data_IF_154416107003
#
_entry.id   IF_154416107003
#
_cell.length_a   1.000
_cell.length_b   1.000
_cell.length_c   1.000
_cell.angle_alpha   90.00
_cell.angle_beta   90.00
_cell.angle_gamma   90.00
#
_symmetry.space_group_name_H-M   'P 1'
#
loop_
_entity.id
_entity.type
_entity.pdbx_description
1 polymer ?
#
# COMPACT_ATOMS: atom_id res chain seq x y z
N UNK A 1 -10.82 16.91 1.19
CA UNK A 1 -12.34 17.23 1.72
C UNK A 1 -12.05 18.27 2.76
N UNK A 2 -12.90 18.40 3.03
CA UNK A 2 -13.70 19.86 4.39
C UNK A 2 -12.04 20.56 5.04
N UNK A 3 -11.87 20.90 4.45
CA UNK A 3 -10.49 21.96 4.05
C UNK A 3 -9.34 20.86 4.97
N UNK A 4 -9.20 19.55 4.63
CA UNK A 4 -8.06 18.89 5.19
C UNK A 4 -6.31 19.63 4.56
N UNK A 5 -5.80 19.55 5.40
CA UNK A 5 -4.31 19.89 4.71
C UNK A 5 -3.24 18.45 4.13
N UNK A 6 -3.89 17.49 5.02
CA UNK A 6 -2.93 16.13 4.43
C UNK A 6 -3.82 15.17 4.26
N UNK A 7 -3.57 14.52 3.44
CA UNK A 7 -4.19 13.29 2.97
C UNK A 7 -3.33 12.27 3.99
N UNK A 8 -3.56 11.34 4.53
CA UNK A 8 -2.95 10.48 5.60
C UNK A 8 -2.91 9.10 4.86
N UNK A 9 -1.88 8.30 3.85
CA UNK A 9 -2.36 7.12 3.06
C UNK A 9 -1.61 5.83 3.82
N UNK A 10 -2.12 5.07 4.76
CA UNK A 10 -1.38 4.26 4.64
C UNK A 10 -1.61 2.63 4.43
N UNK A 11 -0.55 2.13 4.14
CA UNK A 11 -0.48 1.00 2.78
C UNK A 11 0.25 -0.08 3.78
N UNK A 12 -0.61 -0.97 4.16
CA UNK A 12 -0.10 -2.44 4.48
C UNK A 12 -0.07 -3.17 3.13
N UNK A 13 1.32 -3.53 2.57
CA UNK A 13 1.23 -4.67 2.21
C UNK A 13 1.10 -6.24 2.66
N UNK A 14 0.35 -6.95 2.12
CA UNK A 14 -0.39 -8.05 2.93
C UNK A 14 0.23 -9.52 1.75
N UNK A 15 1.42 -9.85 1.81
CA UNK A 15 1.98 -10.43 0.99
C UNK A 15 2.09 -12.28 1.10
N UNK A 16 1.93 -12.83 0.27
CA UNK A 16 1.96 -14.40 0.00
C UNK A 16 3.74 -14.51 -1.07
N UNK A 17 4.53 -14.78 -0.28
CA UNK A 17 5.34 -15.72 -0.52
C UNK A 17 5.16 -17.41 -0.50
N UNK A 18 6.23 -18.25 -1.79
CA UNK A 18 6.31 -19.68 -1.87
C UNK A 18 7.69 -19.86 -0.89
N UNK A 19 7.61 -21.30 -0.72
CA UNK A 19 8.63 -22.15 0.28
C UNK A 19 10.13 -21.85 -0.44
N UNK A 20 9.69 -21.99 -2.07
CA UNK A 20 10.82 -21.89 -2.87
C UNK A 20 11.05 -20.39 -3.77
N UNK A 21 11.77 -19.54 -3.18
CA UNK A 21 12.15 -18.55 -3.76
C UNK A 21 13.50 -18.57 -4.34
N UNK A 22 14.00 -18.81 -5.53
CA UNK A 22 14.86 -18.51 -6.57
C UNK A 22 15.76 -19.47 -6.31
N UNK A 23 15.20 -20.68 -6.02
CA UNK A 23 15.66 -21.69 -5.99
C UNK A 23 15.17 -23.10 -5.83
N UNK A 24 15.48 -24.33 -6.14
CA UNK A 24 14.76 -25.74 -6.04
C UNK A 24 14.49 -25.79 -4.46
N UNK A 25 15.29 -25.44 -3.75
CA UNK A 25 15.44 -25.96 -2.29
C UNK A 25 14.57 -25.10 -1.67
N UNK A 26 13.84 -25.30 -0.10
CA UNK A 26 13.38 -24.36 0.82
C UNK A 26 14.15 -23.66 1.48
N UNK A 27 13.46 -22.17 0.86
CA UNK A 27 13.64 -21.40 1.66
C UNK A 27 13.22 -20.77 3.13
N UNK A 28 13.76 -21.77 4.23
CA UNK A 28 12.69 -21.65 5.38
C UNK A 28 13.02 -20.45 6.17
N UNK A 29 14.13 -19.60 6.24
CA UNK A 29 14.77 -18.56 6.96
C UNK A 29 13.99 -17.09 6.06
N UNK A 30 13.84 -17.19 4.76
CA UNK A 30 13.19 -15.77 4.11
C UNK A 30 11.66 -16.01 4.48
N UNK A 31 11.30 -17.14 3.78
CA UNK A 31 9.73 -17.62 4.03
C UNK A 31 9.13 -17.70 5.48
N UNK A 32 9.77 -18.21 6.40
CA UNK A 32 8.83 -18.47 7.67
C UNK A 32 8.78 -16.38 7.82
N UNK A 33 9.85 -16.03 8.38
CA UNK A 33 9.58 -14.54 8.57
C UNK A 33 8.71 -13.76 7.75
N UNK A 34 8.34 -13.79 6.01
CA UNK A 34 7.39 -13.27 5.16
C UNK A 34 5.91 -13.77 6.10
N UNK A 35 6.04 -15.12 6.60
CA UNK A 35 4.70 -15.66 6.97
C UNK A 35 4.26 -15.43 8.28
N UNK A 36 5.33 -15.15 9.13
CA UNK A 36 5.10 -14.19 10.35
C UNK A 36 4.60 -13.01 10.00
N UNK A 37 4.42 -12.48 9.34
CA UNK A 37 3.41 -11.27 8.67
C UNK A 37 2.24 -11.89 9.16
N UNK A 38 1.47 -12.99 8.23
CA UNK A 38 0.17 -12.96 7.66
C UNK A 38 -0.22 -13.88 8.96
N UNK A 39 0.77 -14.15 9.94
CA UNK A 39 -0.06 -14.62 11.19
C UNK A 39 0.01 -14.28 12.03
N UNK A 40 0.65 -13.30 12.76
CA UNK A 40 1.51 -11.91 13.72
C UNK A 40 0.85 -11.04 13.70
N UNK A 41 1.74 -10.29 12.73
CA UNK A 41 2.14 -8.92 12.54
C UNK A 41 0.74 -8.07 12.30
N UNK A 42 0.21 -9.02 11.14
CA UNK A 42 -0.99 -8.20 10.70
C UNK A 42 -2.16 -7.91 11.52
N UNK A 43 -2.07 -9.13 12.04
CA UNK A 43 -3.01 -8.71 13.47
C UNK A 43 -2.64 -7.66 14.45
N UNK A 44 -1.18 -7.41 14.59
CA UNK A 44 -1.15 -6.33 15.38
C UNK A 44 -1.28 -4.87 14.40
N UNK A 45 -1.10 -4.98 13.23
CA UNK A 45 -1.44 -3.85 12.33
C UNK A 45 -2.51 -3.38 12.32
N UNK A 46 -3.72 -4.32 12.54
CA UNK A 46 -4.99 -4.06 12.63
C UNK A 46 -5.32 -3.68 13.61
N UNK A 47 -5.44 -4.10 14.49
CA UNK A 47 -5.36 -3.56 16.04
C UNK A 47 -4.61 -2.16 16.15
N UNK A 48 -3.31 -1.74 15.67
CA UNK A 48 -2.93 -0.24 15.93
C UNK A 48 -3.85 0.38 15.01
N UNK A 49 -4.32 0.29 13.37
CA UNK A 49 -5.26 0.54 12.52
C UNK A 49 -6.15 1.85 13.39
N UNK A 50 -7.13 0.17 13.97
CA UNK A 50 -8.07 0.12 14.05
C UNK A 50 -8.49 1.00 15.68
N UNK A 51 -7.61 1.01 15.96
CA UNK A 51 -7.28 1.94 17.09
C UNK A 51 -7.30 3.62 17.23
N UNK A 52 -6.79 3.75 15.95
CA UNK A 52 -6.64 5.01 15.43
C UNK A 52 -7.87 5.60 14.23
N UNK A 53 -8.59 4.26 14.45
CA UNK A 53 -9.89 4.16 13.27
C UNK A 53 -9.46 4.82 12.03
N UNK A 54 -8.25 4.18 11.39
CA UNK A 54 -7.74 4.27 10.10
C UNK A 54 -7.82 2.88 8.97
N UNK A 55 -8.46 3.19 8.11
CA UNK A 55 -8.48 2.42 7.23
C UNK A 55 -7.42 2.31 6.05
N UNK A 56 -6.91 1.12 5.96
CA UNK A 56 -5.86 1.15 5.18
C UNK A 56 -6.11 0.31 3.95
N UNK A 57 -5.12 0.97 2.96
CA UNK A 57 -5.40 0.46 1.57
C UNK A 57 -4.10 -0.62 1.38
N UNK A 58 -5.03 -1.74 0.93
CA UNK A 58 -4.28 -2.91 1.17
C UNK A 58 -3.13 -3.34 -0.35
N UNK A 59 -1.90 -2.96 -0.36
CA UNK A 59 -1.26 -3.90 -1.76
C UNK A 59 -1.34 -5.24 -1.33
N UNK A 60 -1.85 -5.62 -1.88
CA UNK A 60 -2.79 -7.00 -1.83
C UNK A 60 -1.84 -8.08 -3.05
N UNK A 61 -1.41 -9.19 -2.72
CA UNK A 61 -1.31 -9.93 -3.51
C UNK A 61 -2.28 -11.20 -3.56
N UNK A 62 -2.77 -11.53 -4.92
CA UNK A 62 -4.03 -12.17 -5.05
C UNK A 62 -4.36 -13.51 -4.26
N UNK A 63 -3.29 -14.34 -3.81
CA UNK A 63 -2.93 -15.88 -3.35
C UNK A 63 -3.35 -15.76 -1.75
N UNK A 64 -3.38 -14.17 -1.16
CA UNK A 64 -3.86 -14.20 0.15
C UNK A 64 -5.45 -14.21 0.26
N UNK A 65 -6.05 -14.00 -1.01
CA UNK A 65 -7.62 -14.35 -1.30
C UNK A 65 -8.00 -15.81 -1.44
N UNK A 66 -6.75 -16.47 -1.93
CA UNK A 66 -7.07 -18.11 -1.81
C UNK A 66 -6.57 -18.85 -0.96
N UNK A 67 -5.67 -18.61 0.02
CA UNK A 67 -4.98 -19.60 1.01
C UNK A 67 -5.50 -18.59 2.13
N UNK A 68 -5.47 -17.95 2.24
CA UNK A 68 -5.93 -16.82 3.60
C UNK A 68 -7.31 -16.32 3.87
N UNK A 69 -8.48 -17.18 3.83
CA UNK A 69 -9.48 -16.60 3.76
C UNK A 69 -9.67 -15.62 5.10
N UNK A 70 -9.54 -16.20 6.35
CA UNK A 70 -9.28 -15.48 7.63
C UNK A 70 -9.09 -13.86 7.55
N UNK A 71 -7.94 -13.72 6.45
CA UNK A 71 -6.58 -12.85 6.70
C UNK A 71 -8.33 -11.64 6.04
N UNK A 72 -8.95 -11.99 4.59
CA UNK A 72 -9.48 -11.25 3.68
C UNK A 72 -10.67 -11.45 4.68
N UNK A 73 -10.99 -12.09 5.35
CA UNK A 73 -12.42 -11.41 5.85
C UNK A 73 -11.93 -10.18 6.64
N UNK A 74 -11.47 -10.35 7.65
CA UNK A 74 -10.82 -9.35 8.56
C UNK A 74 -10.26 -7.94 8.07
N UNK A 75 -10.11 -8.13 6.59
CA UNK A 75 -9.69 -6.94 5.87
C UNK A 75 -11.30 -6.07 5.56
N UNK A 76 -12.30 -7.13 5.11
CA UNK A 76 -13.59 -6.36 4.64
C UNK A 76 -14.10 -5.82 5.89
N UNK A 77 -14.12 -6.79 6.83
CA UNK A 77 -14.87 -6.54 8.12
C UNK A 77 -14.53 -4.87 8.73
N UNK A 78 -12.81 -4.50 8.56
CA UNK A 78 -12.43 -3.12 8.94
C UNK A 78 -12.45 -2.47 7.35
N UNK A 79 -13.38 -2.58 6.19
CA UNK A 79 -13.94 -1.91 5.62
C UNK A 79 -12.08 -1.24 4.67
N UNK A 80 -11.36 -2.12 4.72
CA UNK A 80 -10.11 -1.39 3.98
C UNK A 80 -9.95 -1.67 2.55
N UNK A 81 -9.62 -0.79 1.98
CA UNK A 81 -9.06 -0.64 0.47
C UNK A 81 -8.17 -2.06 0.03
N UNK A 82 -8.91 -2.65 -0.84
CA UNK A 82 -8.02 -3.91 -1.75
C UNK A 82 -7.17 -3.60 -3.23
N UNK A 83 -6.28 -3.06 -2.69
CA UNK A 83 -4.99 -2.82 -3.86
C UNK A 83 -4.72 -4.10 -4.78
N UNK A 84 -4.86 -3.90 -6.27
CA UNK A 84 -3.93 -5.67 -6.68
C UNK A 84 -2.20 -5.08 -6.21
N UNK A 85 -1.57 -6.04 -6.12
CA UNK A 85 -0.39 -6.31 -5.98
C UNK A 85 0.26 -7.53 -6.86
N UNK A 86 -0.40 -8.01 -7.78
CA UNK A 86 -0.36 -9.49 -8.82
C UNK A 86 -0.65 -10.35 -8.00
N UNK A 87 0.04 -11.85 -8.35
CA UNK A 87 -0.95 -12.85 -8.07
C UNK A 87 0.66 -13.66 -6.57
N UNK A 88 1.40 -12.66 -6.72
CA UNK A 88 2.33 -13.40 -5.30
C UNK A 88 3.64 -12.93 -5.53
N UNK A 89 4.77 -12.45 -4.80
CA UNK A 89 6.01 -11.28 -4.47
C UNK A 89 7.20 -12.52 -4.60
N UNK A 90 7.16 -13.74 -4.89
CA UNK A 90 8.13 -15.06 -5.55
C UNK A 90 8.04 -15.15 -6.75
N UNK A 91 7.46 -14.45 -7.63
CA UNK A 91 7.72 -14.48 -9.15
C UNK A 91 7.81 -12.69 -9.74
N UNK A 92 8.65 -12.70 -10.58
CA UNK A 92 9.27 -11.22 -11.13
C UNK A 92 8.00 -10.94 -11.81
N UNK A 93 7.91 -9.90 -12.21
CA UNK A 93 6.68 -9.56 -12.83
C UNK A 93 7.22 -8.24 -14.66
N UNK A 94 8.43 -7.95 -13.84
CA UNK A 94 9.26 -7.24 -15.09
C UNK A 94 9.63 -8.29 -16.28
N UNK A 95 9.70 -7.77 -17.20
CA UNK A 95 10.09 -8.76 -18.41
C UNK A 95 9.15 -9.67 -18.81
N UNK A 96 7.69 -9.42 -18.40
CA UNK A 96 6.63 -10.41 -19.19
C UNK A 96 6.17 -9.74 -20.52
N UNK A 97 5.94 -10.79 -21.09
CA UNK A 97 5.10 -10.71 -22.17
C UNK A 97 3.86 -10.09 -22.51
N UNK A 98 3.29 -9.38 -22.95
CA UNK A 98 2.16 -8.24 -22.72
C UNK A 98 0.51 -8.58 -22.18
N UNK A 99 0.61 -10.21 -22.81
CA UNK A 99 -0.46 -11.09 -22.71
C UNK A 99 -0.12 -11.94 -21.58
N UNK A 100 0.82 -12.44 -20.90
CA UNK A 100 1.10 -13.07 -19.62
C UNK A 100 0.87 -11.78 -18.53
N UNK A 101 1.66 -10.27 -18.77
CA UNK A 101 0.66 -9.40 -17.96
C UNK A 101 -0.57 -9.04 -17.80
N UNK A 102 -1.15 -9.04 -19.32
CA UNK A 102 -2.64 -8.60 -18.91
C UNK A 102 -3.61 -9.81 -17.75
N UNK A 103 -3.01 -10.99 -18.10
CA UNK A 103 -3.68 -12.20 -17.58
C UNK A 103 -3.32 -11.65 -16.06
N UNK A 104 -2.36 -11.35 -15.89
CA UNK A 104 -1.95 -11.48 -14.40
C UNK A 104 -2.43 -10.18 -13.66
N UNK A 105 -2.75 -9.39 -14.26
CA UNK A 105 -3.74 -8.01 -13.84
C UNK A 105 -5.28 -9.00 -13.74
N UNK A 106 -5.69 -9.39 -15.11
CA UNK A 106 -6.95 -9.56 -14.89
C UNK A 106 -7.57 -10.60 -13.89
N UNK A 107 -5.97 -12.13 -13.17
CA UNK A 107 -6.44 -12.94 -12.49
C UNK A 107 -6.62 -12.27 -11.26
N UNK A 108 -5.46 -11.13 -11.17
CA UNK A 108 -5.39 -10.68 -9.75
C UNK A 108 -6.51 -9.89 -8.79
N UNK A 109 -7.03 -8.92 -10.51
CA UNK A 109 -8.52 -8.41 -9.96
C UNK A 109 -9.51 -9.79 -9.81
N UNK A 110 -9.85 -10.31 -10.40
CA UNK A 110 -11.05 -11.46 -10.46
C UNK A 110 -10.55 -12.00 -9.33
N UNK A 111 -9.65 -11.98 -8.21
CA UNK A 111 -9.13 -12.91 -6.81
C UNK A 111 -9.85 -11.72 -6.14
N UNK A 112 -9.38 -10.90 -6.08
CA UNK A 112 -9.74 -9.03 -5.20
C UNK A 112 -11.74 -9.01 -5.65
N UNK A 113 -12.33 -9.33 -6.55
CA UNK A 113 -13.71 -9.09 -7.02
C UNK A 113 -14.06 -9.96 -6.61
N UNK A 114 -14.13 -11.12 -6.34
CA UNK A 114 -14.95 -12.59 -5.94
C UNK A 114 -14.73 -12.63 -4.34
N UNK A 115 -14.44 -11.46 -3.76
CA UNK A 115 -14.67 -11.26 -2.66
C UNK A 115 -15.25 -10.04 -2.20
N UNK A 116 -15.85 -9.83 -3.35
CA UNK A 116 -16.96 -8.90 -3.03
C UNK A 116 -16.37 -7.14 -3.32
N UNK A 117 -15.32 -7.00 -3.23
CA UNK A 117 -14.22 -5.61 -3.64
C UNK A 117 -14.10 -5.49 -4.51
N UNK A 118 -14.35 -4.35 -5.29
CA UNK A 118 -13.05 -3.52 -6.86
C UNK A 118 -12.15 -3.63 -6.47
N UNK A 119 -11.43 -3.73 -7.47
CA UNK A 119 -9.97 -3.72 -7.66
C UNK A 119 -9.61 -2.11 -8.20
N UNK A 120 -9.96 -0.79 -7.61
CA UNK A 120 -9.64 -0.03 -8.28
C UNK A 120 -8.30 0.73 -8.21
N UNK A 121 -7.14 0.14 -7.42
CA UNK A 121 -5.85 0.45 -7.43
C UNK A 121 -4.78 -0.50 -7.77
N UNK A 122 -3.51 0.01 -8.23
CA UNK A 122 -2.44 -1.05 -8.36
C UNK A 122 -1.05 -0.58 -7.80
N UNK A 123 -0.57 -2.05 -7.29
CA UNK A 123 0.90 -1.88 -6.91
C UNK A 123 1.84 -2.79 -7.96
N UNK A 124 2.18 -2.72 -8.76
CA UNK A 124 3.41 -4.11 -9.18
C UNK A 124 4.22 -4.24 -8.00
N UNK A 125 4.34 -5.66 -8.13
CA UNK A 125 5.21 -6.47 -7.33
C UNK A 125 6.31 -5.91 -7.19
N UNK A 126 7.38 -5.09 -5.98
CA UNK A 126 8.40 -4.50 -5.82
C UNK A 126 8.49 -3.37 -6.67
N UNK A 127 7.10 -2.78 -7.05
CA UNK A 127 7.69 -1.57 -7.83
C UNK A 127 8.09 -1.62 -8.84
N UNK A 128 7.65 -3.23 -9.69
CA UNK A 128 7.96 -3.21 -10.96
C UNK A 128 7.07 -3.04 -12.06
N UNK A 129 6.90 -2.41 -13.04
CA UNK A 129 6.36 -2.12 -14.42
C UNK A 129 6.69 -2.99 -15.74
N UNK A 130 6.31 -3.32 -16.38
CA UNK A 130 6.65 -3.36 -18.02
C UNK A 130 6.36 -1.83 -18.75
N UNK A 131 6.81 -1.12 -20.06
CA UNK A 131 6.57 -0.21 -20.79
C UNK A 131 5.17 -0.41 -21.07
N UNK A 132 3.95 -1.47 -21.02
CA UNK A 132 3.33 -1.46 -21.20
C UNK A 132 2.17 -1.54 -20.10
N UNK A 133 2.83 -1.59 -18.94
CA UNK A 133 1.79 -2.03 -17.49
C UNK A 133 0.83 -0.95 -17.35
N UNK A 134 0.84 0.78 -17.72
CA UNK A 134 -0.11 1.26 -17.55
C UNK A 134 -1.18 1.57 -17.97
N UNK A 135 -0.59 1.12 -19.73
CA UNK A 135 -1.60 1.14 -20.77
C UNK A 135 -2.83 -0.15 -20.36
N UNK A 136 -1.89 -1.26 -20.37
CA UNK A 136 -2.87 -2.54 -19.84
C UNK A 136 -3.60 -2.39 -18.22
N UNK A 137 -3.26 -1.61 -17.52
CA UNK A 137 -4.27 -1.21 -15.95
C UNK A 137 -5.18 -0.54 -16.40
N UNK A 138 -5.03 0.59 -17.63
CA UNK A 138 -6.03 1.34 -18.34
C UNK A 138 -7.23 0.29 -18.85
N UNK A 139 -6.69 -0.47 -19.74
CA UNK A 139 -7.65 -1.50 -20.45
C UNK A 139 -8.30 -2.78 -19.41
N UNK A 140 -7.50 -3.02 -18.23
CA UNK A 140 -8.08 -3.84 -17.25
C UNK A 140 -9.45 -3.16 -16.43
N UNK A 141 -9.55 -1.84 -16.41
CA UNK A 141 -10.33 -1.23 -15.79
C UNK A 141 -9.70 -0.52 -14.17
N UNK A 142 -8.54 -0.61 -14.17
CA UNK A 142 -7.99 -0.31 -13.10
C UNK A 142 -7.79 1.15 -12.99
N UNK A 143 -8.32 2.40 -12.53
CA UNK A 143 -8.19 3.32 -12.09
C UNK A 143 -6.98 4.24 -11.55
N UNK A 144 -6.24 3.72 -10.56
CA UNK A 144 -5.40 4.48 -10.36
C UNK A 144 -3.43 3.28 -9.98
N UNK A 145 -2.62 3.90 -10.59
CA UNK A 145 -1.33 2.65 -9.89
C UNK A 145 -0.55 3.42 -8.82
N UNK A 146 -0.28 2.91 -8.06
CA UNK A 146 0.87 3.74 -6.80
C UNK A 146 2.45 3.06 -7.26
N UNK A 147 2.71 2.40 -8.60
CA UNK A 147 4.06 2.10 -8.71
C UNK A 147 5.23 3.48 -8.81
N UNK A 148 5.04 4.88 -8.72
CA UNK A 148 5.53 5.86 -9.04
C UNK A 148 6.03 6.73 -7.69
N UNK A 149 7.04 7.34 -7.84
CA UNK A 149 7.16 7.39 -6.13
C UNK A 149 8.00 9.25 -6.28
N UNK A 150 7.28 10.13 -7.01
CA UNK A 150 8.10 11.07 -7.86
C UNK A 150 6.89 12.16 -7.78
N UNK A 151 6.03 12.46 -6.71
CA UNK A 151 5.07 13.35 -6.21
C UNK A 151 4.43 13.46 -5.23
N UNK A 152 3.97 14.47 -4.29
CA UNK A 152 3.33 14.54 -3.18
C UNK A 152 2.29 14.71 -3.46
N UNK A 153 1.25 14.69 -4.77
CA UNK A 153 0.04 15.00 -5.15
C UNK A 153 -0.43 13.37 -6.32
N UNK A 154 -2.06 13.19 -6.00
CA UNK A 154 -1.88 12.58 -7.47
C UNK A 154 -2.22 12.98 -9.02
N UNK A 155 -1.68 12.88 -9.43
CA UNK A 155 -1.62 13.11 -11.19
C UNK A 155 -2.25 12.29 -12.00
N UNK A 156 -2.69 12.80 -13.45
CA UNK A 156 -2.64 11.83 -14.63
C UNK A 156 -2.15 11.54 -15.56
N UNK A 157 -1.94 10.78 -15.94
CA UNK A 157 -1.08 10.09 -16.93
C UNK A 157 -1.71 10.33 -18.03
N UNK A 158 -1.31 10.54 -19.96
CA UNK A 158 -2.35 11.04 -20.79
C UNK A 158 -2.76 9.69 -21.50
N UNK A 159 -3.02 8.53 -21.33
CA UNK A 159 -4.00 7.72 -21.19
C UNK A 159 -5.18 7.60 -20.01
N UNK A 160 -5.39 8.71 -19.41
CA UNK A 160 -6.51 8.94 -18.12
C UNK A 160 -6.19 7.79 -17.15
N UNK A 161 -5.28 6.84 -17.07
CA UNK A 161 -5.01 6.57 -15.32
C UNK A 161 -4.43 7.42 -14.80
N UNK A 162 -4.91 7.14 -13.37
CA UNK A 162 -4.06 8.20 -12.32
C UNK A 162 -2.91 7.29 -11.87
N UNK A 163 -1.91 8.51 -11.17
CA UNK A 163 -0.69 7.96 -10.30
C UNK A 163 -1.43 8.71 -8.74
N UNK A 164 -1.23 7.58 -8.07
CA UNK A 164 -0.81 8.18 -6.46
C UNK A 164 0.45 8.01 -5.63
N UNK A 165 1.21 8.67 -6.09
CA UNK A 165 2.97 8.64 -5.67
C UNK A 165 2.27 7.60 -4.48
N UNK A 166 3.68 6.86 -4.80
CA UNK A 166 4.33 5.56 -2.88
C UNK A 166 5.44 6.63 -2.63
N UNK A 167 5.59 5.79 -1.52
CA UNK A 167 6.70 6.26 -0.45
C UNK A 167 7.74 5.08 -0.57
N UNK A 168 9.10 5.61 -0.95
CA UNK A 168 10.17 4.37 -0.66
C UNK A 168 10.83 5.13 0.76
N UNK A 169 10.78 6.47 0.79
CA UNK A 169 11.40 7.11 2.19
C UNK A 169 10.75 6.74 3.06
N UNK A 170 9.42 6.88 3.21
CA UNK A 170 8.09 6.85 4.14
C UNK A 170 7.66 4.91 4.16
N UNK A 171 8.69 4.18 4.01
CA UNK A 171 8.74 2.88 3.59
C UNK A 171 9.91 1.71 4.54
N UNK A 172 8.92 0.83 5.38
CA UNK A 172 9.74 0.01 6.85
C UNK A 172 10.77 -0.82 5.94
N UNK A 173 10.13 -1.16 4.88
CA UNK A 173 11.35 -2.42 3.89
C UNK A 173 12.66 -1.60 3.75
N UNK A 174 12.75 -0.80 2.78
CA UNK A 174 14.03 0.17 2.74
C UNK A 174 15.03 0.22 3.74
N UNK A 175 14.04 0.91 4.69
CA UNK A 175 14.56 1.87 6.02
C UNK A 175 15.04 0.68 6.69
N UNK A 176 14.37 -0.53 7.07
CA UNK A 176 14.75 -1.56 7.94
C UNK A 176 15.77 -2.70 7.48
N UNK A 177 16.26 -2.44 6.19
CA UNK A 177 17.45 -3.26 5.56
C UNK A 177 18.54 -2.71 5.42
N UNK A 178 18.69 -0.85 5.88
CA UNK A 178 20.07 -0.48 6.47
C UNK A 178 20.37 -0.35 7.31
N UNK A 179 21.64 -1.15 8.05
CA UNK A 179 22.16 -1.59 9.35
C UNK A 179 22.17 0.21 9.97
N UNK A 180 22.31 1.05 9.45
CA UNK A 180 22.15 2.65 9.82
C UNK A 180 20.95 3.34 10.49
N UNK A 181 19.65 2.50 10.53
CA UNK A 181 18.44 3.25 10.69
C UNK A 181 17.56 2.39 11.94
N UNK A 182 17.79 3.24 13.17
CA UNK A 182 17.09 2.73 14.17
C UNK A 182 15.60 2.76 13.61
N UNK A 183 14.57 2.00 14.69
CA UNK A 183 13.21 2.03 14.39
C UNK A 183 12.89 3.24 14.88
N UNK A 184 13.25 4.19 15.94
CA UNK A 184 12.65 5.20 16.26
C UNK A 184 12.76 6.07 15.34
N UNK A 185 13.85 6.20 14.50
CA UNK A 185 14.35 7.31 13.33
C UNK A 185 13.17 6.85 12.25
N UNK A 186 12.66 5.47 12.27
CA UNK A 186 11.72 5.47 11.23
C UNK A 186 9.75 6.24 12.04
N UNK A 187 10.20 6.31 13.20
CA UNK A 187 8.62 7.24 13.47
C UNK A 187 9.11 8.34 13.43
N UNK A 188 10.32 9.16 13.34
CA UNK A 188 10.44 10.32 13.29
C UNK A 188 10.61 10.77 12.20
N UNK A 189 10.74 9.90 11.10
CA UNK A 189 10.97 10.55 9.73
C UNK A 189 9.09 10.81 9.49
N UNK A 190 8.36 9.65 9.95
CA UNK A 190 6.57 9.89 9.87
C UNK A 190 6.17 11.31 10.46
N UNK A 191 6.37 11.62 11.33
CA UNK A 191 5.95 12.52 12.10
C UNK A 191 6.89 14.61 11.22
N UNK A 192 8.26 14.03 10.67
CA UNK A 192 9.25 15.18 10.12
C UNK A 192 8.44 15.57 8.79
N UNK A 193 7.99 13.99 7.79
CA UNK A 193 7.44 14.39 6.92
C UNK A 193 5.96 15.02 6.78
N UNK A 194 5.18 14.47 7.70
CA UNK A 194 4.07 14.77 8.29
C UNK A 194 3.68 16.40 8.75
N UNK A 195 5.18 16.95 9.56
CA UNK A 195 5.34 18.27 9.97
C UNK A 195 5.53 19.21 8.39
N UNK A 196 5.86 18.74 7.83
CA UNK A 196 6.30 19.53 6.49
C UNK A 196 4.87 19.89 5.53
N UNK A 197 4.14 18.52 5.11
CA UNK A 197 3.33 18.27 4.22
C UNK A 197 2.34 18.64 4.85
N UNK A 198 1.56 18.71 5.96
CA UNK A 198 0.73 19.53 6.78
C UNK A 198 0.90 21.21 7.18
N UNK A 199 2.08 22.06 7.16
CA UNK A 199 2.55 23.40 6.92
C UNK A 199 1.90 23.81 4.91
N UNK A 200 3.06 23.06 4.23
CA UNK A 200 2.34 23.34 3.12
C UNK A 200 0.90 22.90 2.60
N UNK A 201 0.63 21.88 3.24
CA UNK A 201 -0.82 21.92 3.22
C UNK A 201 -2.12 22.83 3.23
N UNK A 202 -1.28 23.81 4.08
CA UNK A 202 -2.22 25.52 4.62
C UNK A 202 -2.65 25.87 3.30
N UNK A 203 -1.72 26.04 2.27
CA UNK A 203 -2.46 26.58 1.09
C UNK A 203 -3.01 25.28 -0.53
N UNK A 204 -1.98 24.28 -0.58
CA UNK A 204 -2.46 23.30 -1.46
C UNK A 204 -2.18 22.04 -0.58
N UNK A 205 -3.38 21.40 -0.62
CA UNK A 205 -3.54 19.73 -0.18
C UNK A 205 -2.23 18.94 -0.48
N UNK A 206 -1.73 17.93 0.52
CA UNK A 206 -1.10 17.21 0.45
C UNK A 206 -0.97 15.68 0.66
N UNK A 207 -0.59 14.67 0.38
CA UNK A 207 -0.71 13.02 0.49
C UNK A 207 0.65 12.81 1.03
N UNK A 208 0.50 12.06 2.41
CA UNK A 208 1.63 11.17 3.00
C UNK A 208 1.45 9.84 2.93
N UNK A 209 1.80 9.59 2.08
CA UNK A 209 2.14 7.59 2.10
C UNK A 209 2.96 7.15 3.19
N UNK A 210 2.42 6.15 3.57
CA UNK A 210 3.61 5.28 4.98
C UNK A 210 2.60 3.78 4.12
N UNK A 211 3.96 3.18 3.84
CA UNK A 211 3.92 1.93 3.28
C UNK A 211 4.89 1.04 4.26
N UNK A 212 3.96 -0.11 4.91
CA UNK A 212 4.59 -0.71 5.98
C UNK A 212 4.42 -2.61 5.24
N UNK A 213 4.54 -3.31 5.82
CA UNK A 213 4.74 -4.59 5.35
C UNK A 213 4.77 -5.51 7.22
N UNK A 214 3.74 -6.29 7.21
CA UNK A 214 3.35 -6.80 8.05
C UNK A 214 4.49 -7.91 9.31
N UNK A 215 5.25 -8.39 8.35
CA UNK A 215 6.30 -9.08 9.34
C UNK A 215 7.72 -8.06 9.28
N UNK A 216 7.47 -6.75 8.83
CA UNK A 216 8.70 -5.69 9.24
C UNK A 216 7.97 -4.88 10.77
N UNK A 217 7.05 -4.33 10.33
CA UNK A 217 6.52 -3.44 11.37
C UNK A 217 5.54 -4.08 12.26
N UNK A 218 4.89 -5.14 12.06
CA UNK A 218 4.06 -6.11 13.13
C UNK A 218 4.97 -7.02 14.29
N UNK A 219 6.37 -6.11 13.65
CA UNK A 219 6.91 -6.95 15.16
C UNK A 219 6.99 -6.85 16.67
N UNK A 220 7.01 -7.12 17.57
CA UNK A 220 6.49 -6.80 18.94
C UNK A 220 7.35 -5.31 19.17
N UNK A 221 8.59 -5.46 19.05
CA UNK A 221 9.52 -3.95 19.16
C UNK A 221 9.47 -3.57 18.48
N UNK A 222 9.05 -3.10 16.80
CA UNK A 222 8.99 -2.51 16.20
C UNK A 222 6.74 -1.38 16.00
N UNK A 223 6.38 -1.97 16.25
CA UNK A 223 4.61 -2.08 16.43
C UNK A 223 4.34 -0.52 17.22
N UNK A 224 4.78 -0.85 18.19
CA UNK A 224 4.67 0.51 19.03
C UNK A 224 5.03 1.96 18.25
N UNK A 225 6.12 2.03 17.88
CA UNK A 225 6.43 3.21 17.01
C UNK A 225 5.63 4.08 16.09
N UNK A 226 4.72 2.82 15.31
CA UNK A 226 4.02 2.94 14.32
C UNK A 226 2.52 3.60 15.34
N UNK A 227 2.23 3.09 16.30
CA UNK A 227 1.13 3.38 16.90
C UNK A 227 1.65 5.16 17.49
N UNK A 228 2.65 5.18 18.12
CA UNK A 228 3.31 6.48 18.93
C UNK A 228 2.97 7.72 17.50
N UNK A 229 3.63 7.51 16.07
CA UNK A 229 3.55 8.06 14.85
C UNK A 229 1.94 8.22 14.88
N UNK A 230 1.28 7.29 14.25
CA UNK A 230 -0.06 7.33 14.35
C UNK A 230 -1.36 8.31 14.63
N UNK A 231 -0.46 7.87 16.74
CA UNK A 231 -1.15 9.04 17.96
C UNK A 231 -1.04 10.42 17.29
N UNK A 232 0.23 11.03 17.25
CA UNK A 232 1.01 12.47 16.84
C UNK A 232 0.01 12.49 15.63
N UNK A 233 0.04 12.16 14.56
CA UNK A 233 -0.96 12.79 13.89
C UNK A 233 -2.42 12.82 14.00
N UNK A 234 -2.82 11.55 14.37
CA UNK A 234 -4.42 11.74 15.10
C UNK A 234 -4.74 12.89 16.05
N UNK A 235 -3.54 13.32 16.75
CA UNK A 235 -3.56 14.38 17.52
C UNK A 235 -4.11 16.02 16.76
N UNK A 236 -3.46 15.95 15.36
CA UNK A 236 -4.09 17.57 14.88
C UNK A 236 -4.74 17.25 13.66
N UNK A 237 -5.74 18.96 14.05
CA UNK A 237 -6.99 19.28 12.98
C UNK A 237 -6.40 19.06 11.45
N UNK A 238 -7.58 19.17 10.96
CA UNK A 238 -7.18 19.12 9.45
C UNK A 238 -6.64 17.76 8.54
N UNK A 239 -6.90 17.34 9.11
CA UNK A 239 -5.77 15.50 8.58
C UNK A 239 -7.10 14.64 8.21
N UNK A 240 -6.85 13.80 7.26
CA UNK A 240 -7.74 13.12 6.58
C UNK A 240 -6.98 12.31 6.24
N UNK A 241 -7.42 10.94 7.36
CA UNK A 241 -7.16 9.48 6.87
C UNK A 241 -8.15 8.91 6.09
N UNK A 242 -7.71 8.41 4.91
CA UNK A 242 -8.11 8.09 3.80
C UNK A 242 -8.08 7.10 2.95
N UNK A 243 -8.71 6.07 2.31
CA UNK A 243 -8.22 5.33 1.43
C UNK A 243 -7.55 5.50 -0.27
N UNK A 244 -6.70 4.96 -0.80
CA UNK A 244 -6.46 5.41 -2.27
C UNK A 244 -7.60 6.23 -3.36
N UNK A 245 -8.43 4.92 -3.28
CA UNK A 245 -9.98 5.03 -4.14
C UNK A 245 -10.31 6.52 -3.49
N UNK A 246 -10.36 6.63 -2.17
CA UNK A 246 -11.30 8.05 -1.58
C UNK A 246 -10.41 9.09 -2.32
N UNK A 247 -9.09 9.26 -2.13
CA UNK A 247 -7.66 10.20 -2.55
C UNK A 247 -8.17 10.57 -4.31
N UNK A 248 -8.47 9.57 -4.71
CA UNK A 248 -8.51 10.00 -6.73
C UNK A 248 -9.93 9.93 -6.52
N UNK A 249 -11.15 9.58 -5.80
CA UNK A 249 -12.41 10.32 -6.16
C UNK A 249 -12.50 11.82 -5.26
N UNK A 250 -11.79 12.04 -4.41
CA UNK A 250 -11.23 13.25 -4.32
C UNK A 250 -10.80 14.26 -5.07
N UNK A 251 -9.37 13.85 -6.05
CA UNK A 251 -9.00 14.72 -7.22
C UNK A 251 -9.54 14.77 -8.11
N UNK A 252 -10.58 13.76 -8.77
CA UNK A 252 -11.06 13.82 -10.06
C UNK A 252 -12.36 14.87 -10.11
N UNK A 253 -13.01 15.31 -8.61
CA UNK A 253 -13.82 16.07 -8.46
C UNK A 253 -13.53 17.10 -8.21
N UNK A 254 -11.71 17.53 -7.92
CA UNK A 254 -11.52 18.66 -7.82
C UNK A 254 -11.49 19.22 -9.89
N UNK A 255 -10.60 18.13 -10.31
CA UNK A 255 -10.28 18.70 -11.69
C UNK A 255 -11.59 18.71 -12.40
N UNK A 256 -12.83 18.61 -12.14
CA UNK A 256 -13.84 18.87 -12.39
C UNK A 256 -14.05 19.95 -12.80
N UNK A 257 -14.16 21.10 -11.88
CA UNK A 257 -14.59 22.14 -11.36
C UNK A 257 -13.67 23.53 -11.67
N UNK A 258 -11.75 23.15 -12.45
CA UNK A 258 -11.45 23.68 -13.00
C UNK A 258 -11.65 23.84 -14.88
#
# INVERSE_FOLDING_TARGET
>A
PNGARVAVWVIPNVEHFHLEIGSPAPDVRNFSRRDYGNRVGLWRLMDVLNKHRIRGTVALNAEIGIYYPRIMQAMIDLDWELMGHGLTNSKIMSGLEIEAERKLILDTRKVIEDWGRKMHGWLGPGLTETFNTPDLLKECGVEYVADWVNDDLPYRFNNGLYSIPYSIEINDMPLFNMPSISIEDFKRRICDSFDVLYAEGATNGRVLGIALHPFLIGAAHRIKYLDEALQYIAGHDKVWFATGDEIIRAYKAQETKA
#
